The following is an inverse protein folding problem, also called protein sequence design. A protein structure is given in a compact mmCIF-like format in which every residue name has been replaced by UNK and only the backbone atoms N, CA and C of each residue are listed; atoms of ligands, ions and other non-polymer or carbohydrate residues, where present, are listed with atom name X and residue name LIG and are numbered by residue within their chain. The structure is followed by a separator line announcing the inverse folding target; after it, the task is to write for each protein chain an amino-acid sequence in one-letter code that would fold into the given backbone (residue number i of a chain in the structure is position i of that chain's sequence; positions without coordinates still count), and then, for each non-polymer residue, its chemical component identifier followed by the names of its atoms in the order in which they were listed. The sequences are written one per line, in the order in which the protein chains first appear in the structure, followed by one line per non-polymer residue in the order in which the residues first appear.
data_IF_129612266418
#
_entry.id   IF_129612266418
#
_cell.length_a   1.000
_cell.length_b   1.000
_cell.length_c   1.000
_cell.angle_alpha   90.00
_cell.angle_beta   90.00
_cell.angle_gamma   90.00
#
_symmetry.space_group_name_H-M   'P 1'
#
loop_
_entity.id
_entity.type
_entity.pdbx_description
1 polymer ?
#
# COMPACT_ATOMS: atom_id res chain seq x y z
N UNK A 1 -5.06 -15.27 8.53
CA UNK A 1 -4.56 -13.62 7.94
C UNK A 1 -5.55 -12.76 8.33
N UNK A 2 -5.45 -11.49 8.40
CA UNK A 2 -6.36 -10.28 8.09
C UNK A 2 -6.10 -9.63 7.10
N UNK A 3 -7.15 -9.00 6.36
CA UNK A 3 -7.17 -8.21 5.49
C UNK A 3 -7.22 -6.67 5.66
N UNK A 4 -6.26 -5.66 4.91
CA UNK A 4 -6.43 -4.62 5.17
C UNK A 4 -6.36 -3.68 4.09
N UNK A 5 -6.45 -2.49 4.60
CA UNK A 5 -7.00 -1.56 2.94
C UNK A 5 -6.13 -0.53 3.23
N UNK A 6 -5.57 -0.11 2.41
CA UNK A 6 -4.65 1.28 2.13
C UNK A 6 -4.65 2.61 1.55
N UNK A 7 -4.93 3.40 1.65
CA UNK A 7 -5.40 4.39 0.54
C UNK A 7 -3.55 5.12 0.13
N UNK A 8 -3.29 5.39 -0.60
CA UNK A 8 -2.07 5.52 -1.04
C UNK A 8 -2.21 6.48 -2.60
N UNK A 9 -0.91 7.79 -2.43
CA UNK A 9 -0.84 8.88 -3.51
C UNK A 9 0.33 8.68 -3.65
N UNK A 10 0.78 8.79 -4.90
CA UNK A 10 2.17 8.71 -5.12
C UNK A 10 2.78 9.48 -6.93
N UNK A 11 3.61 9.98 -7.26
CA UNK A 11 3.58 10.60 -8.34
C UNK A 11 3.67 9.76 -9.45
N UNK A 12 3.44 10.53 -10.48
CA UNK A 12 3.65 9.26 -12.05
C UNK A 12 5.00 9.15 -12.22
N UNK A 13 6.06 9.48 -11.71
CA UNK A 13 7.38 8.69 -11.83
C UNK A 13 7.67 7.34 -11.24
N UNK A 14 6.81 7.44 -10.46
CA UNK A 14 7.16 5.71 -9.73
C UNK A 14 5.99 5.03 -10.17
N UNK A 15 6.17 3.94 -10.80
CA UNK A 15 5.58 3.03 -11.67
C UNK A 15 4.91 1.95 -10.82
N UNK A 16 3.60 1.01 -11.18
CA UNK A 16 3.15 0.65 -10.52
C UNK A 16 3.48 -0.23 -9.56
N UNK A 17 4.52 -1.28 -10.82
CA UNK A 17 5.26 -2.21 -10.69
C UNK A 17 6.26 -1.65 -9.62
N UNK A 18 6.84 -0.85 -9.53
CA UNK A 18 7.44 -0.59 -8.27
C UNK A 18 6.23 -0.35 -6.77
N UNK A 19 5.26 -0.07 -7.05
CA UNK A 19 4.08 0.29 -5.76
C UNK A 19 4.41 -1.22 -5.53
N UNK A 20 3.78 -2.40 -6.72
CA UNK A 20 3.81 -3.86 -6.07
C UNK A 20 5.10 -4.45 -5.48
N UNK A 21 6.32 -4.62 -6.26
CA UNK A 21 7.40 -5.29 -5.49
C UNK A 21 7.86 -4.35 -4.17
N UNK A 22 7.33 -3.23 -3.61
CA UNK A 22 7.63 -2.68 -2.17
C UNK A 22 6.77 -3.22 -1.29
N UNK A 23 5.63 -3.78 -1.78
CA UNK A 23 4.43 -4.38 -0.84
C UNK A 23 5.07 -5.37 -0.33
N UNK A 24 5.41 -6.60 -1.98
CA UNK A 24 5.64 -8.07 -2.34
C UNK A 24 7.00 -8.29 -1.37
N UNK A 25 7.78 -7.40 -1.23
CA UNK A 25 9.33 -7.11 -0.36
C UNK A 25 8.98 -7.40 1.04
N UNK A 26 7.82 -7.25 1.35
CA UNK A 26 7.34 -7.57 2.93
C UNK A 26 7.09 -9.22 3.57
N UNK A 27 7.69 -9.89 4.09
CA UNK A 27 7.04 -11.48 4.50
C UNK A 27 6.45 -10.95 4.93
N UNK A 28 5.23 -11.96 4.67
CA UNK A 28 3.67 -12.24 5.15
C UNK A 28 2.64 -11.53 5.37
N UNK A 29 3.23 -10.14 3.73
CA UNK A 29 1.99 -9.69 3.12
C UNK A 29 1.82 -10.41 1.56
N UNK A 30 0.28 -9.92 1.47
CA UNK A 30 -0.05 -10.69 -0.10
C UNK A 30 -1.14 -9.91 -0.45
N UNK A 31 -0.36 -8.86 -1.59
CA UNK A 31 -1.86 -8.23 -2.23
C UNK A 31 -2.70 -8.97 -3.07
N UNK A 32 -4.08 -8.77 -2.41
CA UNK A 32 -5.22 -9.04 -3.01
C UNK A 32 -5.58 -8.31 -4.04
N UNK A 33 -5.77 -6.66 -3.64
CA UNK A 33 -6.28 -5.83 -4.95
C UNK A 33 -5.72 -4.49 -5.35
N UNK A 34 -4.92 -4.61 -6.25
CA UNK A 34 -4.86 -2.46 -6.58
C UNK A 34 -5.58 -2.15 -7.18
N UNK A 35 -6.05 -0.79 -7.03
CA UNK A 35 -6.95 -0.23 -8.08
C UNK A 35 -6.51 1.34 -7.81
N UNK A 36 -5.81 1.77 -9.02
CA UNK A 36 -5.26 3.25 -9.11
C UNK A 36 -6.06 4.05 -9.86
N UNK A 37 -5.78 4.96 -10.10
CA UNK A 37 -6.28 5.94 -11.15
C UNK A 37 -4.97 7.41 -10.94
N UNK A 38 -5.37 7.52 -12.48
CA UNK A 38 -4.25 8.96 -12.37
C UNK A 38 -5.51 10.26 -12.36
N UNK A 39 -3.95 10.93 -11.84
CA UNK A 39 -5.17 12.45 -11.67
C UNK A 39 -4.00 13.45 -11.45
N UNK A 40 -4.28 14.04 -12.14
CA UNK A 40 -2.87 14.97 -12.93
C UNK A 40 -1.56 13.99 -13.10
N UNK A 41 -0.74 14.46 -12.11
CA UNK A 41 0.93 14.06 -12.18
C UNK A 41 0.80 12.78 -10.59
N UNK A 42 -0.15 12.26 -10.42
CA UNK A 42 -0.05 11.33 -9.51
C UNK A 42 -1.49 10.45 -9.80
N UNK A 43 -0.74 9.38 -9.11
CA UNK A 43 -1.27 8.00 -8.85
C UNK A 43 -2.35 8.11 -7.78
N UNK A 44 -3.51 7.88 -7.76
CA UNK A 44 -4.65 7.95 -6.14
C UNK A 44 -4.64 6.22 -6.63
N UNK A 45 -5.01 5.74 -5.01
CA UNK A 45 -5.13 4.09 -5.58
C UNK A 45 -5.68 3.85 -3.69
N UNK A 46 -6.24 2.68 -4.34
CA UNK A 46 -6.32 1.59 -3.11
C UNK A 46 -6.35 0.28 -3.15
N UNK A 47 -5.01 -0.09 -2.05
CA UNK A 47 -4.27 -1.69 -1.81
C UNK A 47 -4.95 -1.78 -0.89
N UNK A 48 -5.67 -2.89 -1.35
CA UNK A 48 -5.51 -4.33 -0.42
C UNK A 48 -4.91 -5.24 -0.11
N UNK A 49 -4.78 -5.37 1.31
CA UNK A 49 -3.48 -6.45 1.35
C UNK A 49 -4.02 -7.77 2.17
N UNK A 50 -3.86 -8.57 2.29
CA UNK A 50 -3.37 -9.69 3.36
C UNK A 50 -2.50 -9.62 4.19
N UNK A 51 -2.25 -9.51 5.45
CA UNK A 51 -0.91 -9.69 5.98
C UNK A 51 -1.44 -10.72 7.13
N UNK A 52 0.14 -11.50 7.39
CA UNK A 52 -0.36 -12.63 8.17
C UNK A 52 -0.84 -12.29 10.06
N UNK A 53 -0.42 -11.03 10.31
CA UNK A 53 -0.67 -10.11 11.28
C UNK A 53 -0.78 -8.80 11.81
N UNK A 54 -0.50 -8.49 12.46
CA UNK A 54 -0.57 -6.75 12.81
C UNK A 54 0.88 -6.15 12.69
N UNK A 55 1.63 -7.34 12.90
CA UNK A 55 3.43 -6.36 12.98
C UNK A 55 3.40 -6.84 11.69
N UNK A 56 3.17 -7.85 10.68
CA UNK A 56 3.14 -7.38 9.15
C UNK A 56 2.73 -6.65 8.65
N UNK A 57 1.45 -6.30 8.88
CA UNK A 57 0.93 -4.88 7.94
C UNK A 57 1.86 -3.61 8.44
N UNK A 58 1.84 -3.53 10.03
CA UNK A 58 3.04 -2.61 10.24
C UNK A 58 4.14 -2.12 9.54
N UNK A 59 5.07 -3.54 9.64
CA UNK A 59 6.12 -3.36 8.72
C UNK A 59 6.01 -2.99 7.43
N UNK A 60 4.91 -3.39 6.71
CA UNK A 60 4.45 -2.58 5.04
C UNK A 60 3.92 -1.37 4.99
N UNK A 61 3.33 -0.49 6.56
CA UNK A 61 2.85 0.61 6.44
C UNK A 61 4.42 1.41 6.67
N UNK A 62 5.35 1.26 7.34
CA UNK A 62 6.49 1.81 7.44
C UNK A 62 7.35 1.74 6.29
N UNK A 63 7.51 0.58 5.26
CA UNK A 63 8.02 0.16 3.98
C UNK A 63 7.69 1.48 3.68
N UNK A 64 6.13 1.54 3.02
CA UNK A 64 5.57 2.62 2.35
C UNK A 64 6.00 4.02 2.72
N UNK A 65 5.87 4.40 4.12
CA UNK A 65 5.99 5.65 4.54
C UNK A 65 7.21 5.86 4.38
N UNK A 66 8.29 5.11 4.40
CA UNK A 66 10.01 5.31 4.33
C UNK A 66 10.19 5.79 3.13
N UNK A 67 9.04 5.82 1.89
CA UNK A 67 9.27 6.55 0.77
C UNK A 67 8.21 7.97 1.01
N UNK A 68 8.96 9.11 0.42
CA UNK A 68 8.59 10.35 0.96
C UNK A 68 7.93 10.63 -0.13
N UNK A 69 8.00 9.96 -1.33
CA UNK A 69 7.04 10.76 -2.74
C UNK A 69 5.55 9.72 -2.33
N UNK A 70 5.40 8.64 -1.47
CA UNK A 70 4.21 8.13 -0.87
C UNK A 70 3.32 8.45 0.02
N UNK A 71 2.48 8.94 -0.03
CA UNK A 71 1.55 9.41 0.64
C UNK A 71 0.14 8.37 1.10
N UNK A 72 0.44 7.70 2.16
CA UNK A 72 -0.77 6.87 2.97
C UNK A 72 -1.77 7.61 3.54
N UNK A 73 -3.14 7.56 3.34
CA UNK A 73 -4.30 8.63 4.35
C UNK A 73 -4.32 7.92 5.52
N UNK A 74 -4.43 8.30 6.67
CA UNK A 74 -4.59 7.96 8.06
C UNK A 74 -5.66 6.23 7.37
N UNK A 75 -4.71 5.38 7.96
CA UNK A 75 -5.56 3.78 7.81
C UNK A 75 -7.07 4.28 9.05
N UNK A 76 -7.93 3.63 8.28
CA UNK A 76 -9.27 3.38 9.12
C UNK A 76 -9.05 1.98 8.80
N UNK A 77 -8.12 2.04 9.93
CA UNK A 77 -8.12 0.49 10.67
C UNK A 77 -9.35 -0.10 11.51
N UNK A 78 -10.34 -0.81 10.11
CA UNK A 78 -11.41 -1.76 10.45
C UNK A 78 -11.32 -2.45 9.72
N UNK A 79 -10.73 -4.20 10.48
CA UNK A 79 -10.54 -5.19 9.43
C UNK A 79 -11.86 -5.23 8.85
N UNK A 80 -11.97 -5.52 7.24
CA UNK A 80 -12.81 -5.91 6.48
C UNK A 80 -13.54 -7.49 7.11
#
# INVERSE_FOLDING_TARGET
MKTYQLRLTYPETLSVHYITSLVESVKGVRIQRLNVIGRGREFVGVLVVEAAGLLHYDSLVERLRSRKEVLLDEPEVAPL
#
